data_IF_015815936359
#
_entry.id   IF_015815936359
#
_cell.length_a   1.000
_cell.length_b   1.000
_cell.length_c   1.000
_cell.angle_alpha   90.00
_cell.angle_beta   90.00
_cell.angle_gamma   90.00
#
_symmetry.space_group_name_H-M   'P 1'
#
loop_
_entity.id
_entity.type
_entity.pdbx_description
1 polymer ?
#
# COMPACT_ATOMS: atom_id res chain seq x y z
N UNK A 1 8.15 0.24 18.30
CA UNK A 1 7.15 0.36 17.81
C UNK A 1 6.98 -0.65 16.83
N UNK A 2 5.59 -0.74 16.82
CA UNK A 2 5.11 -1.87 15.32
C UNK A 2 5.37 -1.24 14.04
N UNK A 3 6.08 -1.94 12.85
CA UNK A 3 6.47 -1.06 11.66
C UNK A 3 5.26 -1.32 10.93
N UNK A 4 4.36 -0.29 10.38
CA UNK A 4 3.50 -0.76 9.54
C UNK A 4 4.26 -1.37 8.16
N UNK A 5 3.46 -2.40 7.72
CA UNK A 5 4.14 -2.67 6.38
C UNK A 5 3.02 -2.28 5.83
N UNK A 6 3.18 -1.91 4.39
CA UNK A 6 2.75 -1.34 3.09
C UNK A 6 2.93 -2.49 1.83
N UNK A 7 1.67 -2.98 0.96
CA UNK A 7 1.46 -3.43 0.12
C UNK A 7 0.71 -2.46 -0.93
N UNK A 8 1.07 -2.60 -2.18
CA UNK A 8 1.05 -1.94 -3.45
C UNK A 8 0.30 -2.82 -4.38
N UNK A 9 -0.90 -2.68 -4.81
CA UNK A 9 -1.46 -3.00 -6.20
C UNK A 9 -2.16 -2.26 -6.99
N UNK A 10 -1.63 -2.59 -8.01
CA UNK A 10 -2.62 -1.87 -9.50
C UNK A 10 -3.98 -2.62 -9.57
N UNK A 11 -5.10 -1.69 -9.56
CA UNK A 11 -6.55 -1.69 -9.68
C UNK A 11 -6.09 -2.14 -11.71
N UNK A 12 -7.14 -3.45 -11.99
CA UNK A 12 -6.80 -3.61 -13.50
C UNK A 12 -7.90 -3.04 -14.38
N UNK A 13 -8.99 -2.68 -13.11
CA UNK A 13 -9.92 -1.88 -14.39
C UNK A 13 -9.69 -0.64 -14.37
N UNK A 14 -8.75 0.26 -13.78
CA UNK A 14 -8.29 1.74 -14.76
C UNK A 14 -6.74 1.51 -14.50
N UNK A 15 -6.21 1.10 -13.47
CA UNK A 15 -4.53 1.05 -13.97
C UNK A 15 -4.21 1.52 -12.35
N UNK A 16 -5.17 2.69 -11.68
CA UNK A 16 -4.50 3.18 -10.81
C UNK A 16 -3.80 2.55 -9.43
N UNK A 17 -3.01 2.87 -8.62
CA UNK A 17 -2.07 2.18 -7.70
C UNK A 17 -2.35 2.36 -6.14
N UNK A 18 -3.13 1.33 -5.44
CA UNK A 18 -3.28 1.86 -4.18
C UNK A 18 -2.77 0.96 -2.94
N UNK A 19 -2.03 1.81 -2.02
CA UNK A 19 -1.55 0.90 -0.87
C UNK A 19 -2.63 0.50 -0.29
N UNK A 20 -2.56 -0.97 0.45
CA UNK A 20 -3.15 -1.27 1.69
C UNK A 20 -2.09 -1.17 2.93
N UNK A 21 -2.61 -1.36 3.80
CA UNK A 21 -2.07 -1.39 5.57
C UNK A 21 -1.95 -2.72 5.95
N UNK A 22 -0.54 -3.42 6.07
CA UNK A 22 -0.39 -4.10 6.59
C UNK A 22 0.29 -4.44 7.88
N UNK A 23 -0.01 -5.51 8.87
CA UNK A 23 1.14 -5.53 9.67
C UNK A 23 1.85 -6.72 10.18
N UNK A 24 2.97 -6.46 9.90
CA UNK A 24 4.00 -7.52 9.94
C UNK A 24 3.69 -8.24 11.27
N UNK A 25 3.69 -9.51 11.30
CA UNK A 25 3.50 -10.65 12.46
C UNK A 25 4.97 -11.37 12.34
N UNK A 26 5.20 -11.62 13.65
CA UNK A 26 6.42 -12.38 14.43
C UNK A 26 6.58 -14.21 13.70
N UNK A 27 6.07 -13.72 12.11
CA UNK A 27 6.15 -15.21 11.41
C UNK A 27 6.28 -14.69 9.87
N UNK A 28 7.01 -13.62 10.24
CA UNK A 28 6.95 -13.21 8.62
C UNK A 28 5.87 -12.89 7.77
N UNK A 29 4.47 -13.59 7.85
CA UNK A 29 3.60 -13.32 7.32
C UNK A 29 3.19 -11.44 7.74
N UNK A 30 2.82 -11.34 6.18
CA UNK A 30 2.14 -10.26 6.31
C UNK A 30 0.58 -10.26 5.65
N UNK A 31 -0.19 -10.33 6.91
CA UNK A 31 -1.77 -9.49 6.45
C UNK A 31 -2.09 -8.22 6.13
N UNK A 32 -2.46 -8.17 4.67
CA UNK A 32 -3.24 -6.70 4.43
C UNK A 32 -4.40 -6.68 5.06
N UNK A 33 -5.19 -4.99 5.39
CA UNK A 33 -6.28 -5.26 5.72
C UNK A 33 -7.00 -5.88 4.18
N UNK A 34 -8.92 -5.76 4.57
CA UNK A 34 -9.30 -5.94 3.86
C UNK A 34 -9.98 -4.68 2.12
N UNK A 35 -9.15 -3.92 3.36
CA UNK A 35 -9.24 -2.42 2.53
C UNK A 35 -7.90 -1.70 1.98
N UNK A 36 -7.89 -0.88 0.89
CA UNK A 36 -6.58 0.33 0.75
C UNK A 36 -6.65 1.26 1.45
N UNK A 37 -6.01 1.68 1.76
CA UNK A 37 -5.56 2.77 2.80
C UNK A 37 -6.46 4.19 2.44
N UNK A 38 -6.92 4.15 1.60
CA UNK A 38 -7.91 5.28 1.00
C UNK A 38 -9.57 4.71 1.08
N UNK A 39 -9.86 3.36 1.27
CA UNK A 39 -10.70 2.60 0.87
C UNK A 39 -11.72 2.57 -0.30
N UNK A 40 -10.96 2.83 -1.35
CA UNK A 40 -11.32 3.10 -2.71
C UNK A 40 -11.24 1.41 -3.62
N UNK A 41 -10.58 1.13 -2.65
CA UNK A 41 -10.01 -0.40 -3.26
C UNK A 41 -10.28 -1.44 -2.35
N UNK A 42 -11.09 -2.67 -3.09
CA UNK A 42 -11.04 -3.96 -2.09
C UNK A 42 -9.51 -4.73 -2.52
N UNK A 43 -9.14 -5.73 -1.24
CA UNK A 43 -8.48 -6.66 -1.47
C UNK A 43 -8.66 -7.98 -2.48
N UNK A 44 -10.01 -8.32 -2.51
CA UNK A 44 -10.54 -8.75 -3.05
C UNK A 44 -10.77 -8.70 -4.66
N UNK A 45 -10.63 -7.36 -5.14
CA UNK A 45 -10.79 -7.02 -6.80
C UNK A 45 -9.42 -7.04 -7.19
N UNK A 46 -9.93 -8.04 -8.90
CA UNK A 46 -8.80 -8.19 -9.48
C UNK A 46 -7.52 -7.05 -9.29
N UNK A 47 -6.81 -7.52 -9.23
CA UNK A 47 -5.49 -6.28 -9.23
C UNK A 47 -4.49 -7.23 -8.76
N UNK A 48 -3.15 -6.52 -9.29
CA UNK A 48 -1.97 -7.06 -9.34
C UNK A 48 -0.39 -6.49 -8.26
N UNK A 49 -0.53 -6.96 -7.58
CA UNK A 49 0.68 -6.71 -6.42
C UNK A 49 1.84 -6.59 -7.31
N UNK A 50 2.67 -5.20 -6.79
CA UNK A 50 3.33 -4.38 -7.58
C UNK A 50 4.45 -5.09 -6.31
N UNK A 51 4.35 -5.09 -5.13
CA UNK A 51 4.82 -5.17 -3.76
C UNK A 51 4.16 -5.26 -2.54
N UNK A 52 4.56 -6.26 -1.86
CA UNK A 52 4.30 -7.09 -0.63
C UNK A 52 5.24 -6.71 0.56
N UNK A 53 4.67 -6.38 1.58
CA UNK A 53 5.81 -6.95 3.09
C UNK A 53 6.93 -4.93 3.15
N UNK A 54 6.16 -4.10 2.60
CA UNK A 54 7.68 -3.04 2.13
C UNK A 54 7.26 -2.09 3.42
N UNK A 55 8.46 -2.18 4.37
CA UNK A 55 8.19 -0.84 5.43
C UNK A 55 7.93 0.41 4.79
N UNK A 56 7.47 1.54 5.96
CA UNK A 56 7.24 2.89 4.97
C UNK A 56 7.93 3.33 4.57
N UNK A 57 9.67 3.67 5.06
CA UNK A 57 10.62 4.24 3.79
C UNK A 57 10.91 3.72 2.83
N UNK A 58 10.80 2.47 2.42
CA UNK A 58 10.67 1.59 1.36
C UNK A 58 9.51 1.52 0.32
N UNK A 59 8.13 1.93 0.83
CA UNK A 59 7.31 1.83 -0.06
C UNK A 59 6.99 3.53 0.06
N UNK A 60 7.64 4.32 0.58
CA UNK A 60 7.61 5.40 -0.18
C UNK A 60 8.60 5.94 -0.95
N UNK A 61 9.62 5.56 -1.35
CA UNK A 61 10.90 5.26 -1.93
C UNK A 61 10.10 4.38 -3.49
N UNK A 62 9.46 3.10 -3.50
CA UNK A 62 9.00 2.78 -4.48
C UNK A 62 8.12 3.69 -4.75
N UNK A 63 6.83 4.25 -3.92
CA UNK A 63 5.82 5.79 -4.66
C UNK A 63 6.09 6.46 -5.63
N UNK A 64 7.40 7.06 -4.95
CA UNK A 64 7.85 8.07 -5.43
C UNK A 64 8.75 7.69 -6.84
N UNK A 65 9.49 6.51 -7.06
CA UNK A 65 9.71 5.86 -8.49
C UNK A 65 8.73 5.46 -9.61
N UNK A 66 7.57 4.78 -9.42
CA UNK A 66 6.26 4.87 -9.76
C UNK A 66 5.58 6.00 -9.95
N UNK A 67 5.70 7.17 -9.49
CA UNK A 67 4.97 8.50 -10.06
C UNK A 67 3.52 8.33 -10.53
N UNK A 68 3.13 9.11 -11.07
CA UNK A 68 1.34 9.55 -11.49
C UNK A 68 0.50 8.66 -11.67
N UNK A 69 0.62 7.38 -11.13
CA UNK A 69 -0.60 6.51 -11.20
C UNK A 69 -0.84 5.86 -10.13
N UNK A 70 -0.37 6.58 -9.11
CA UNK A 70 -0.46 5.76 -7.49
C UNK A 70 -1.28 6.64 -7.16
N UNK A 71 -2.84 6.51 -6.15
CA UNK A 71 -3.57 7.17 -5.89
C UNK A 71 -3.28 8.15 -4.94
N UNK A 72 -3.51 9.57 -5.38
CA UNK A 72 -2.84 10.62 -4.25
C UNK A 72 -3.55 10.85 -2.88
N UNK A 73 -5.15 10.11 -2.62
CA UNK A 73 -5.04 9.81 -1.19
C UNK A 73 -4.41 8.62 -0.46
N UNK A 74 -3.74 7.58 -1.14
CA UNK A 74 -3.15 6.50 -0.71
C UNK A 74 -1.33 7.16 -0.02
N UNK A 75 -0.85 8.30 -1.26
CA UNK A 75 0.20 8.84 -1.34
C UNK A 75 0.68 9.67 0.19
N UNK A 76 -0.96 10.49 0.39
CA UNK A 76 -1.05 11.68 1.35
C UNK A 76 -1.27 10.68 2.58
N UNK A 77 -2.00 10.23 2.80
CA UNK A 77 -1.60 8.75 4.06
C UNK A 77 -0.22 8.48 4.46
N UNK A 78 0.45 7.68 3.57
CA UNK A 78 1.67 7.38 3.57
C UNK A 78 2.55 7.95 3.79
N UNK A 79 2.45 9.67 3.42
CA UNK A 79 3.24 11.03 3.77
C UNK A 79 2.84 11.88 5.22
N UNK A 80 1.41 11.45 5.53
CA UNK A 80 1.16 12.43 6.78
C UNK A 80 0.84 11.72 7.83
N UNK A 81 1.14 10.64 8.03
CA UNK A 81 1.58 9.45 9.43
C UNK A 81 2.84 10.12 10.26
N UNK A 82 3.07 10.89 10.22
CA UNK A 82 4.26 12.00 10.80
C UNK A 82 3.40 13.21 11.47
N UNK A 83 2.18 12.87 12.51
CA UNK A 83 2.02 13.66 13.34
C UNK A 83 2.21 13.18 14.73
#
# INVERSE_FOLDING_TARGET
MRKNVYILRERKSDGELHLFLANPTDQDECYSKQKSICGRMDVEEDSRTIFSCQPEERARTQCAKIGRTLCSTCVSHLYMDKI
#
